data_IF_884029469156
#
_entry.id   IF_884029469156
#
_cell.length_a   1.000
_cell.length_b   1.000
_cell.length_c   1.000
_cell.angle_alpha   90.00
_cell.angle_beta   90.00
_cell.angle_gamma   90.00
#
_symmetry.space_group_name_H-M   'P 1'
#
loop_
_entity.id
_entity.type
_entity.pdbx_description
1 polymer ?
#
# COMPACT_ATOMS: atom_id res chain seq x y z
N UNK A 1 20.49 1.47 11.98
CA UNK A 1 19.43 1.67 11.49
C UNK A 1 19.68 0.59 10.68
N UNK A 2 18.31 -0.14 10.16
CA UNK A 2 18.49 -1.28 8.76
C UNK A 2 17.42 -1.01 7.62
N UNK A 3 17.81 -1.56 6.64
CA UNK A 3 16.96 -1.41 5.41
C UNK A 3 16.51 -2.78 4.91
N UNK A 4 15.61 -3.34 4.38
CA UNK A 4 15.11 -4.40 3.81
C UNK A 4 14.25 -4.17 2.26
N UNK A 5 14.50 -4.69 1.38
CA UNK A 5 13.86 -4.09 0.46
C UNK A 5 13.21 -5.54 -0.34
N UNK A 6 12.03 -5.28 -0.18
CA UNK A 6 10.60 -6.45 -0.07
C UNK A 6 10.34 -6.87 -1.46
N UNK A 7 10.14 -5.35 -2.37
CA UNK A 7 8.89 -5.12 -3.09
C UNK A 7 10.33 -4.27 -4.54
N UNK A 8 9.99 -3.99 -5.92
CA UNK A 8 10.44 -3.39 -6.72
C UNK A 8 11.80 -3.27 -6.60
N UNK A 9 12.30 -4.82 -6.17
CA UNK A 9 13.97 -5.37 -6.22
C UNK A 9 14.02 -5.98 -7.32
N UNK A 10 15.33 -5.59 -8.29
CA UNK A 10 14.97 -6.17 -9.56
C UNK A 10 13.56 -6.56 -10.15
N UNK A 11 12.75 -5.37 -10.24
CA UNK A 11 11.44 -5.29 -11.07
C UNK A 11 10.56 -4.05 -10.44
N UNK A 12 9.90 -3.83 -11.55
CA UNK A 12 9.92 -2.34 -11.59
C UNK A 12 8.38 -2.27 -10.50
N UNK A 13 7.17 -3.52 -10.34
CA UNK A 13 5.91 -2.96 -9.62
C UNK A 13 5.81 -3.71 -8.34
N UNK A 14 5.27 -2.91 -7.63
CA UNK A 14 4.94 -3.66 -5.68
C UNK A 14 6.25 -3.00 -4.66
N UNK A 15 6.36 -1.58 -5.25
CA UNK A 15 7.30 -1.24 -4.17
C UNK A 15 6.86 -1.44 -2.82
N UNK A 16 7.56 -1.45 -2.06
CA UNK A 16 7.52 -1.75 -0.90
C UNK A 16 8.89 -2.28 0.15
N UNK A 17 9.47 -1.30 0.80
CA UNK A 17 10.66 -1.52 1.32
C UNK A 17 10.05 -1.29 3.45
N UNK A 18 11.01 -1.71 4.26
CA UNK A 18 11.23 -1.75 5.82
C UNK A 18 12.30 -1.06 6.15
N UNK A 19 12.48 -0.17 6.61
CA UNK A 19 13.18 0.43 7.32
C UNK A 19 12.47 0.21 9.04
N UNK A 20 13.77 -0.18 9.52
CA UNK A 20 13.95 -0.39 11.30
C UNK A 20 14.94 0.81 11.81
N UNK A 21 14.41 1.41 12.63
CA UNK A 21 15.12 2.67 13.32
C UNK A 21 14.83 2.62 15.14
N UNK A 22 15.72 1.78 15.92
CA UNK A 22 15.44 1.19 17.14
C UNK A 22 14.86 0.50 17.20
N UNK A 23 13.41 0.41 17.87
CA UNK A 23 12.49 -0.15 18.60
C UNK A 23 11.22 0.14 17.10
N UNK A 24 11.84 0.90 16.51
CA UNK A 24 10.60 1.55 15.26
C UNK A 24 10.98 0.85 13.79
N UNK A 25 10.03 0.21 13.31
CA UNK A 25 9.87 0.02 11.85
C UNK A 25 8.53 0.62 10.84
N UNK A 26 9.28 0.99 10.09
CA UNK A 26 8.75 2.08 9.23
C UNK A 26 8.38 1.55 7.74
N UNK A 27 7.66 1.42 7.14
CA UNK A 27 7.27 1.38 6.11
C UNK A 27 7.15 1.91 5.01
N UNK A 28 7.88 1.88 3.70
CA UNK A 28 7.80 2.74 2.90
C UNK A 28 7.28 2.23 1.41
N UNK A 29 6.41 2.80 1.18
CA UNK A 29 5.17 1.75 -0.06
C UNK A 29 4.50 0.86 0.30
N UNK A 30 3.47 0.83 0.23
CA UNK A 30 2.96 -0.52 -0.28
C UNK A 30 1.92 -0.94 -1.73
N UNK A 31 2.82 -1.11 -2.50
CA UNK A 31 1.97 -0.74 -4.08
C UNK A 31 1.65 -2.86 -4.15
N UNK A 32 0.87 -2.62 -5.37
CA UNK A 32 0.66 -3.57 -6.12
C UNK A 32 1.71 -3.97 -7.12
N UNK A 33 2.15 -5.56 -6.98
CA UNK A 33 2.66 -6.10 -8.24
C UNK A 33 1.70 -6.51 -9.04
N UNK A 34 2.57 -5.80 -10.57
CA UNK A 34 1.64 -6.47 -11.69
C UNK A 34 2.69 -6.71 -12.57
N UNK A 35 2.42 -8.28 -12.83
CA UNK A 35 2.65 -9.40 -13.92
C UNK A 35 2.03 -10.27 -14.20
N UNK A 36 2.18 -11.15 -14.88
CA UNK A 36 1.46 -12.57 -15.16
C UNK A 36 0.39 -12.99 -14.28
N UNK A 37 -0.75 -13.30 -14.50
CA UNK A 37 -1.87 -13.14 -13.67
C UNK A 37 -1.86 -14.08 -12.18
N UNK A 38 -1.39 -15.41 -12.68
CA UNK A 38 -0.86 -15.88 -11.57
C UNK A 38 -0.08 -15.60 -10.31
N UNK A 39 1.55 -14.86 -10.84
CA UNK A 39 2.35 -14.37 -10.16
C UNK A 39 1.84 -13.28 -9.74
N UNK A 40 0.83 -12.48 -9.96
CA UNK A 40 0.70 -11.01 -9.27
C UNK A 40 -0.07 -11.67 -8.32
N UNK A 41 -1.47 -12.89 -8.37
CA UNK A 41 -2.37 -13.04 -6.83
C UNK A 41 -1.20 -13.24 -5.84
N UNK A 42 -0.62 -14.07 -6.56
CA UNK A 42 0.45 -14.81 -5.32
C UNK A 42 1.10 -13.69 -4.64
N UNK A 43 2.23 -13.18 -5.36
CA UNK A 43 3.10 -11.96 -4.97
C UNK A 43 2.03 -10.85 -3.63
N UNK A 44 0.93 -10.55 -4.24
CA UNK A 44 0.30 -9.35 -3.79
C UNK A 44 -0.45 -9.89 -2.08
N UNK A 45 -0.58 -11.15 -2.71
CA UNK A 45 -1.23 -11.94 -1.22
C UNK A 45 -0.07 -12.31 0.21
N UNK A 46 0.58 -12.78 -0.80
CA UNK A 46 2.01 -12.89 0.15
C UNK A 46 2.67 -11.53 1.01
N UNK A 47 2.43 -11.56 2.88
CA UNK A 47 3.23 -10.50 3.41
C UNK A 47 4.47 -11.21 3.82
N UNK A 48 5.54 -10.22 3.93
CA UNK A 48 6.79 -10.63 3.76
C UNK A 48 7.11 -10.15 5.65
N UNK A 49 5.74 -9.47 6.38
CA UNK A 49 6.06 -9.10 7.65
C UNK A 49 4.77 -9.04 7.98
N UNK A 50 4.85 -9.22 9.36
CA UNK A 50 3.53 -9.05 10.66
C UNK A 50 2.91 -7.68 10.04
N UNK A 51 1.94 -7.47 9.67
CA UNK A 51 1.65 -5.86 9.53
C UNK A 51 0.75 -4.93 10.87
N UNK A 52 0.89 -5.95 11.40
CA UNK A 52 0.26 -5.33 12.99
C UNK A 52 1.61 -5.02 13.60
N UNK A 53 2.91 -5.54 13.26
CA UNK A 53 4.19 -4.98 13.84
C UNK A 53 5.13 -3.42 13.29
N UNK A 54 4.10 -2.49 12.27
CA UNK A 54 4.48 -1.54 11.56
C UNK A 54 4.11 -0.18 12.25
N UNK A 55 5.04 0.60 12.49
CA UNK A 55 4.56 1.60 13.25
C UNK A 55 4.22 2.96 12.62
N UNK A 56 4.39 3.31 11.34
CA UNK A 56 3.85 3.93 10.66
C UNK A 56 4.43 3.63 8.97
N UNK A 57 4.15 4.31 8.14
CA UNK A 57 4.06 4.34 6.59
C UNK A 57 4.42 5.74 6.24
N UNK A 58 5.23 5.52 5.42
CA UNK A 58 5.60 7.00 4.67
C UNK A 58 5.48 6.28 2.92
N UNK A 59 4.57 7.12 2.47
CA UNK A 59 4.06 6.81 1.26
C UNK A 59 4.36 7.75 0.34
N UNK A 60 5.67 7.55 -0.96
CA UNK A 60 5.66 8.38 -1.91
C UNK A 60 5.02 9.32 -2.90
N UNK A 61 4.16 8.43 -3.50
CA UNK A 61 2.91 8.98 -4.29
C UNK A 61 2.02 8.06 -4.64
N UNK A 62 0.99 8.28 -5.15
CA UNK A 62 -0.58 7.70 -5.40
C UNK A 62 -0.64 6.57 -6.33
N UNK A 63 0.94 6.30 -6.98
CA UNK A 63 0.06 5.23 -8.54
C UNK A 63 0.00 4.17 -7.68
N UNK A 64 -0.40 2.97 -8.67
CA UNK A 64 -0.90 1.89 -7.64
C UNK A 64 0.30 0.64 -7.61
N UNK A 65 1.13 0.91 -8.38
CA UNK A 65 2.24 -0.03 -8.04
C UNK A 65 3.02 0.36 -6.29
N UNK A 66 2.85 1.69 -6.20
CA UNK A 66 3.56 2.14 -4.42
C UNK A 66 2.51 2.18 -3.31
N UNK A 67 0.93 2.25 -3.50
CA UNK A 67 -0.13 2.40 -2.89
C UNK A 67 -0.86 1.45 -2.87
N UNK A 68 -0.93 0.78 -3.79
CA UNK A 68 -2.54 -0.37 -4.60
C UNK A 68 -2.68 -1.45 -3.62
N UNK A 69 -1.67 -1.81 -3.08
CA UNK A 69 -1.44 -2.96 -1.87
C UNK A 69 -2.27 -2.75 -0.71
N UNK A 70 -2.06 -1.49 -0.27
CA UNK A 70 -2.25 -0.58 1.52
C UNK A 70 -3.50 -1.37 2.20
N UNK A 71 -4.69 -1.56 1.07
CA UNK A 71 -5.97 -1.84 1.70
C UNK A 71 -6.00 -3.62 1.91
N UNK A 72 -5.11 -4.16 1.45
CA UNK A 72 -4.98 -5.32 1.75
C UNK A 72 -4.06 -5.86 2.89
N UNK A 73 -3.32 -4.87 2.97
CA UNK A 73 -2.20 -5.01 4.40
C UNK A 73 -2.81 -3.96 5.32
N UNK A 74 -3.94 -3.37 5.40
CA UNK A 74 -4.84 -3.15 6.28
C UNK A 74 -5.97 -4.27 7.12
N UNK A 75 -6.34 -5.02 5.84
CA UNK A 75 -7.34 -6.21 6.20
C UNK A 75 -6.69 -7.52 6.91
N UNK A 76 -4.90 -7.36 6.81
CA UNK A 76 -4.24 -8.37 7.83
C UNK A 76 -3.79 -7.38 8.93
N UNK A 77 -4.43 -6.30 9.46
CA UNK A 77 -4.27 -6.15 10.68
C UNK A 77 -3.17 -5.29 10.95
N UNK A 78 -2.75 -4.06 10.08
CA UNK A 78 -2.17 -2.71 9.71
C UNK A 78 -3.12 -1.67 10.32
N UNK A 79 -2.54 -1.20 11.16
CA UNK A 79 -3.32 0.07 11.39
C UNK A 79 -2.95 1.45 11.64
N UNK A 80 -1.43 1.70 11.50
CA UNK A 80 -0.78 2.90 11.55
C UNK A 80 -0.88 3.78 10.61
N UNK A 81 -0.25 4.82 11.38
CA UNK A 81 -0.67 6.17 10.05
C UNK A 81 0.09 6.46 9.26
N UNK A 82 -0.49 6.43 8.29
CA UNK A 82 0.32 7.04 6.61
C UNK A 82 0.08 8.35 6.17
N UNK A 83 2.01 8.79 6.26
CA UNK A 83 2.03 9.78 5.69
C UNK A 83 2.46 9.75 4.26
N UNK A 84 1.81 11.22 3.92
CA UNK A 84 1.95 11.36 2.28
C UNK A 84 1.50 12.76 2.41
N UNK A 85 1.91 13.52 1.03
CA UNK A 85 1.31 14.82 0.65
C UNK A 85 0.05 14.69 0.95
N UNK A 86 -0.63 15.88 0.73
CA UNK A 86 -2.17 16.35 0.68
C UNK A 86 -2.28 15.81 -0.47
N UNK A 87 -1.96 16.13 -1.67
CA UNK A 87 -2.44 15.96 -2.71
C UNK A 87 -2.30 14.41 -3.09
N UNK A 88 -1.32 13.36 -2.73
CA UNK A 88 -1.32 12.04 -2.48
C UNK A 88 -1.88 11.11 -1.94
N UNK A 89 -2.53 12.24 -0.35
CA UNK A 89 -3.89 11.26 -0.02
C UNK A 89 -4.72 11.10 -0.98
N UNK A 90 -4.89 12.94 -1.51
CA UNK A 90 -6.48 13.16 -2.42
C UNK A 90 -6.65 11.58 -3.70
N UNK A 91 -5.12 11.98 -4.31
CA UNK A 91 -5.20 10.76 -5.53
C UNK A 91 -5.76 9.55 -4.60
N UNK A 92 -4.76 9.08 -3.42
CA UNK A 92 -5.03 7.77 -3.14
C UNK A 92 -6.61 7.35 -2.46
N UNK A 93 -7.14 8.07 -2.01
CA UNK A 93 -8.72 8.26 -2.09
C UNK A 93 -9.46 7.49 -2.98
N UNK A 94 -9.32 8.44 -4.43
CA UNK A 94 -9.87 7.90 -5.41
C UNK A 94 -9.55 6.36 -6.32
N UNK A 95 -7.65 6.40 -6.46
CA UNK A 95 -7.22 5.53 -7.26
C UNK A 95 -7.40 4.21 -6.35
N UNK A 96 -7.87 4.12 -5.03
CA UNK A 96 -7.82 2.81 -4.08
C UNK A 96 -9.49 2.25 -4.87
N UNK A 97 -10.04 3.40 -4.24
CA UNK A 97 -11.54 2.89 -4.51
C UNK A 97 -11.54 2.24 -5.87
N UNK A 98 -11.56 3.04 -6.72
CA UNK A 98 -11.44 2.59 -8.55
C UNK A 98 -10.79 0.99 -8.81
N UNK A 99 -9.50 0.96 -7.69
CA UNK A 99 -8.89 -0.64 -7.84
C UNK A 99 -9.75 -1.66 -6.90
N UNK A 100 -10.20 -1.11 -6.14
CA UNK A 100 -11.09 -1.91 -5.59
C UNK A 100 -12.39 -2.61 -6.20
N UNK A 101 -12.98 -1.47 -6.70
CA UNK A 101 -13.87 -1.73 -7.74
C UNK A 101 -14.15 -2.49 -8.65
N UNK A 102 -12.50 -2.43 -9.76
CA UNK A 102 -12.18 -3.21 -10.57
C UNK A 102 -12.07 -4.64 -10.50
N UNK A 103 -11.31 -5.11 -8.77
CA UNK A 103 -11.11 -6.17 -8.90
C UNK A 103 -12.11 -7.00 -8.41
N UNK A 104 -13.27 -6.25 -7.78
CA UNK A 104 -14.23 -6.88 -7.28
C UNK A 104 -15.49 -7.44 -8.69
N UNK A 105 -15.63 -6.56 -10.00
CA UNK A 105 -15.67 -7.31 -11.45
C UNK A 105 -14.79 -8.02 -11.78
N UNK A 106 -13.71 -8.00 -12.16
CA UNK A 106 -13.16 -9.04 -12.65
C UNK A 106 -13.53 -10.47 -12.02
N UNK A 107 -13.51 -10.17 -10.66
CA UNK A 107 -14.03 -11.89 -10.11
C UNK A 107 -15.37 -11.89 -10.00
N UNK A 108 -16.60 -10.63 -10.26
CA UNK A 108 -17.97 -11.19 -10.45
C UNK A 108 -18.21 -11.95 -12.57
N UNK A 109 -17.56 -10.90 -13.28
CA UNK A 109 -17.22 -11.57 -14.28
C UNK A 109 -16.29 -13.12 -14.63
N UNK A 110 -15.34 -13.14 -14.01
CA UNK A 110 -15.01 -14.69 -13.72
C UNK A 110 -15.94 -15.50 -13.48
N UNK A 111 -16.47 -15.18 -12.16
CA UNK A 111 -17.50 -16.48 -11.86
C UNK A 111 -18.67 -16.37 -12.98
N UNK A 112 -19.10 -15.78 -13.43
CA UNK A 112 -20.32 -15.57 -14.52
C UNK A 112 -19.91 -16.55 -15.88
N UNK A 113 -18.48 -16.66 -16.45
CA UNK A 113 -17.87 -16.96 -17.17
C UNK A 113 -17.23 -18.61 -17.75
N UNK A 114 -16.77 -19.12 -15.70
CA UNK A 114 -15.97 -20.26 -15.69
C UNK A 114 -16.62 -21.04 -15.09
N UNK A 115 -18.22 -20.85 -14.72
CA UNK A 115 -18.30 -22.23 -13.98
C UNK A 115 -16.85 -22.57 -12.55
N UNK A 116 -16.20 -21.37 -12.65
CA UNK A 116 -15.19 -21.26 -11.03
C UNK A 116 -16.12 -21.53 -9.82
N UNK A 117 -16.69 -21.80 -9.38
CA UNK A 117 -17.30 -22.13 -7.86
C UNK A 117 -16.11 -21.96 -7.06
N UNK A 118 -16.01 -20.32 -7.06
CA UNK A 118 -15.82 -19.42 -5.22
C UNK A 118 -14.36 -19.85 -4.81
N UNK A 119 -13.15 -20.16 -5.61
CA UNK A 119 -11.82 -20.13 -5.17
C UNK A 119 -11.41 -18.56 -5.16
N UNK A 120 -11.75 -17.62 -6.28
CA UNK A 120 -10.91 -16.54 -6.36
C UNK A 120 -11.71 -15.58 -5.62
N UNK A 121 -11.39 -14.66 -4.60
CA UNK A 121 -11.64 -13.19 -4.23
C UNK A 121 -10.63 -12.44 -4.41
N UNK A 122 -11.31 -11.10 -4.89
CA UNK A 122 -10.73 -9.90 -4.81
C UNK A 122 -9.07 -9.84 -3.58
N UNK A 123 -8.13 -8.93 -3.51
CA UNK A 123 -6.75 -8.88 -2.85
C UNK A 123 -7.52 -8.23 -1.95
N UNK A 124 -8.95 -7.15 -2.04
CA UNK A 124 -8.96 -6.01 -0.90
C UNK A 124 -10.58 -5.69 -1.86
N UNK A 125 -11.87 -4.85 -0.67
CA UNK A 125 -12.80 -4.60 -1.57
C UNK A 125 -12.97 -2.96 -1.26
N UNK A 126 -13.48 -2.25 -1.66
CA UNK A 126 -14.35 -1.29 -1.55
C UNK A 126 -14.13 -0.64 0.55
N UNK A 127 -14.99 -1.38 0.84
CA UNK A 127 -15.18 -1.53 2.41
C UNK A 127 -13.50 -1.61 3.18
N UNK A 128 -12.48 -2.38 2.44
CA UNK A 128 -11.43 -2.53 2.97
C UNK A 128 -10.69 -1.57 2.56
N UNK A 129 -11.19 -0.67 1.53
CA UNK A 129 -10.64 0.61 1.26
C UNK A 129 -11.40 1.93 2.48
N UNK A 130 -12.19 1.95 1.82
CA UNK A 130 -12.78 2.64 3.56
C UNK A 130 -12.33 2.55 4.86
N UNK A 131 -12.22 1.88 5.62
CA UNK A 131 -11.26 1.38 6.38
C UNK A 131 -9.90 1.92 6.94
N UNK A 132 -9.34 1.74 5.79
CA UNK A 132 -7.88 2.37 5.82
C UNK A 132 -7.78 3.70 5.40
N UNK A 133 -8.56 4.52 4.70
CA UNK A 133 -8.69 6.12 4.36
C UNK A 133 -8.12 6.93 5.50
N UNK A 134 -8.93 6.67 6.69
CA UNK A 134 -8.68 7.65 8.23
C UNK A 134 -7.15 7.68 8.57
N UNK A 135 -6.54 6.43 8.00
CA UNK A 135 -5.35 6.46 8.25
C UNK A 135 -3.92 7.63 7.60
N UNK A 136 -4.57 8.05 6.83
CA UNK A 136 -3.69 8.80 5.85
C UNK A 136 -3.84 10.07 6.32
N UNK A 137 -2.47 10.65 6.89
CA UNK A 137 -1.76 12.06 7.04
C UNK A 137 -1.37 13.00 6.03
N UNK A 138 -2.37 14.12 5.79
CA UNK A 138 -1.60 14.96 4.65
C UNK A 138 -0.64 15.56 5.38
N UNK A 139 0.62 15.61 4.48
CA UNK A 139 1.59 16.57 5.23
C UNK A 139 2.23 18.10 4.08
N UNK A 140 3.09 18.25 3.99
CA UNK A 140 3.49 19.57 3.53
C UNK A 140 4.54 19.02 2.70
N UNK A 141 5.31 19.67 1.86
CA UNK A 141 6.35 19.66 1.13
C UNK A 141 7.41 20.67 2.30
N UNK A 142 8.99 19.75 2.41
CA UNK A 142 10.42 21.05 3.22
C UNK A 142 9.79 21.22 4.32
N UNK A 143 9.08 20.77 5.05
CA UNK A 143 8.42 20.65 6.26
C UNK A 143 8.77 19.28 7.38
N UNK A 144 9.18 19.64 8.11
CA UNK A 144 9.41 18.43 8.80
C UNK A 144 8.27 18.03 9.72
N UNK A 145 8.06 16.43 9.59
CA UNK A 145 6.71 15.45 10.61
C UNK A 145 7.99 14.72 11.57
N UNK A 146 7.33 15.28 12.76
CA UNK A 146 7.66 14.29 13.91
C UNK A 146 7.12 12.88 13.63
N UNK A 147 7.53 11.89 13.15
CA UNK A 147 7.34 10.41 13.24
C UNK A 147 7.38 9.97 14.80
N UNK A 148 8.61 10.03 15.63
CA UNK A 148 8.52 9.33 16.77
C UNK A 148 9.34 10.33 17.43
N UNK A 149 9.74 10.15 19.25
CA UNK A 149 10.93 10.74 19.54
C UNK A 149 12.23 10.30 18.32
N UNK A 150 13.07 11.76 18.24
CA UNK A 150 14.55 11.72 17.55
C UNK A 150 14.10 10.90 16.05
N UNK A 151 12.71 10.43 15.50
CA UNK A 151 12.60 10.47 14.18
C UNK A 151 11.85 11.27 13.82
N UNK A 152 12.44 12.00 12.55
CA UNK A 152 11.99 13.23 11.51
C UNK A 152 11.80 12.83 10.22
N UNK A 153 10.71 12.83 9.22
CA UNK A 153 11.01 12.71 7.59
C UNK A 153 10.24 14.13 7.37
N UNK A 154 11.08 14.47 6.18
CA UNK A 154 10.42 15.44 5.37
C UNK A 154 10.30 14.88 3.73
N UNK A 155 9.45 15.32 3.66
CA UNK A 155 8.78 15.07 2.13
C UNK A 155 9.60 16.38 0.82
N UNK A 156 9.90 16.14 0.08
CA UNK A 156 10.86 16.73 -1.12
C UNK A 156 9.75 16.71 -2.53
N UNK A 157 9.81 17.23 -3.23
CA UNK A 157 9.23 17.40 -4.52
C UNK A 157 10.31 16.15 -5.19
N UNK A 158 9.38 15.42 -6.06
CA UNK A 158 10.27 14.43 -6.63
C UNK A 158 10.00 14.87 -8.37
N UNK A 159 9.48 15.75 -8.79
CA UNK A 159 8.77 15.77 -10.22
C UNK A 159 8.20 15.08 -10.85
N UNK A 160 7.89 14.14 -9.71
CA UNK A 160 6.60 13.02 -10.66
C UNK A 160 5.39 13.32 -9.66
N UNK A 161 4.24 12.79 -9.69
CA UNK A 161 2.99 12.75 -9.15
C UNK A 161 2.92 12.78 -7.63
#
# INVERSE_FOLDING_TARGET
>A
MKIRFLGAAQTVTGSHHLLSVGDKRILIDFGLFQGRRTDTYEKNKKLLFEPSTIDAMLLTHAHIDHSGNIPNLSKNGFSAPIYATSATVALCQIMLRDSAYLQEKDIEWLRKKKNHKNEIEPLYTIDDVLAILPNFVGVQYSKPVNLFPNITATFFDAGHI
#
